data_IF_469273551937
#
_entry.id   IF_469273551937
#
_cell.length_a   1.000
_cell.length_b   1.000
_cell.length_c   1.000
_cell.angle_alpha   90.00
_cell.angle_beta   90.00
_cell.angle_gamma   90.00
#
_symmetry.space_group_name_H-M   'P 1'
#
loop_
_entity.id
_entity.type
_entity.pdbx_description
1 polymer ?
#
# COMPACT_ATOMS: atom_id res chain seq x y z
N UNK A 1 56.83 -25.87 5.74
CA UNK A 1 55.69 -25.96 5.32
C UNK A 1 54.42 -25.99 5.91
N UNK A 2 53.96 -24.14 6.33
CA UNK A 2 52.89 -24.08 7.23
C UNK A 2 51.98 -22.93 6.50
N UNK A 3 52.11 -23.00 5.35
CA UNK A 3 51.37 -21.84 4.43
C UNK A 3 49.61 -22.61 4.14
N UNK A 4 49.93 -23.74 3.98
CA UNK A 4 48.46 -24.38 3.11
C UNK A 4 47.72 -24.76 4.38
N UNK A 5 48.19 -25.07 5.77
CA UNK A 5 47.01 -25.01 6.83
C UNK A 5 46.27 -24.01 6.78
N UNK A 6 47.15 -22.56 7.36
CA UNK A 6 46.31 -21.46 7.98
C UNK A 6 45.36 -21.00 6.66
N UNK A 7 46.05 -21.03 4.95
CA UNK A 7 44.66 -20.96 4.30
C UNK A 7 43.33 -21.89 3.87
N UNK A 8 44.28 -22.66 3.81
CA UNK A 8 42.53 -23.75 4.34
C UNK A 8 41.48 -23.21 5.58
N UNK A 9 41.72 -23.08 6.79
CA UNK A 9 41.13 -22.27 8.05
C UNK A 9 40.87 -21.11 7.69
N UNK A 10 41.58 -20.47 6.79
CA UNK A 10 41.07 -18.90 5.95
C UNK A 10 39.39 -19.28 5.71
N UNK A 11 40.01 -19.50 4.53
CA UNK A 11 39.13 -20.45 3.29
C UNK A 11 37.74 -21.02 4.02
N UNK A 12 37.51 -21.85 4.66
CA UNK A 12 36.37 -22.62 6.06
C UNK A 12 36.24 -21.56 6.72
N UNK A 13 37.05 -20.47 7.43
CA UNK A 13 36.39 -19.88 7.83
C UNK A 13 35.23 -18.08 7.56
N UNK A 14 36.13 -17.82 5.92
CA UNK A 14 35.30 -16.98 5.04
C UNK A 14 34.49 -17.88 5.07
N UNK A 15 33.92 -19.12 4.27
CA UNK A 15 32.83 -19.55 3.83
C UNK A 15 31.61 -19.75 5.48
N UNK A 16 31.87 -19.87 6.21
CA UNK A 16 31.21 -19.94 7.64
C UNK A 16 30.88 -18.66 8.06
N UNK A 17 31.61 -17.65 7.83
CA UNK A 17 31.02 -16.30 8.43
C UNK A 17 30.46 -15.60 7.28
N UNK A 18 30.69 -15.92 5.98
CA UNK A 18 29.78 -15.27 4.60
C UNK A 18 28.58 -15.83 4.37
N UNK A 19 28.37 -17.17 5.00
CA UNK A 19 27.08 -18.20 4.90
C UNK A 19 25.95 -17.29 6.28
N UNK A 20 27.04 -16.85 7.57
CA UNK A 20 26.44 -16.39 8.70
C UNK A 20 25.76 -15.36 8.46
N UNK A 21 26.47 -14.37 7.61
CA UNK A 21 26.25 -12.72 7.15
C UNK A 21 24.89 -12.96 6.39
N UNK A 22 24.94 -13.84 5.61
CA UNK A 22 23.92 -14.07 4.39
C UNK A 22 22.36 -14.21 5.27
N UNK A 23 22.74 -15.86 5.93
CA UNK A 23 21.64 -16.17 6.68
C UNK A 23 20.87 -15.00 7.85
N UNK A 24 21.59 -13.91 8.27
CA UNK A 24 21.22 -13.04 8.80
C UNK A 24 20.25 -12.06 8.44
N UNK A 25 20.91 -11.61 7.36
CA UNK A 25 20.12 -10.37 6.38
C UNK A 25 18.95 -10.37 5.37
N UNK A 26 18.93 -11.73 4.97
CA UNK A 26 18.34 -12.46 3.91
C UNK A 26 17.09 -13.37 4.69
N UNK A 27 17.83 -13.92 6.00
CA UNK A 27 16.56 -14.66 7.19
C UNK A 27 14.91 -13.73 7.25
N UNK A 28 15.21 -12.85 7.32
CA UNK A 28 13.82 -12.52 7.76
C UNK A 28 12.82 -11.59 6.38
N UNK A 29 13.23 -12.19 5.61
CA UNK A 29 12.27 -11.64 3.66
C UNK A 29 12.08 -13.23 3.55
N UNK A 30 12.96 -14.19 3.77
CA UNK A 30 12.64 -15.78 3.36
C UNK A 30 11.50 -16.14 4.37
N UNK A 31 11.66 -16.18 5.67
CA UNK A 31 10.75 -16.25 6.95
C UNK A 31 9.31 -15.45 6.37
N UNK A 32 9.33 -14.27 5.79
CA UNK A 32 7.99 -13.54 4.94
C UNK A 32 7.35 -14.17 3.98
N UNK A 33 8.17 -15.16 3.33
CA UNK A 33 7.38 -16.09 2.44
C UNK A 33 7.03 -17.44 3.08
N UNK A 34 7.62 -17.73 3.41
CA UNK A 34 7.37 -19.23 4.65
C UNK A 34 6.34 -19.12 5.49
N UNK A 35 5.94 -17.76 5.88
CA UNK A 35 4.60 -17.45 6.20
C UNK A 35 3.13 -17.29 5.67
N UNK A 36 3.40 -17.70 4.64
CA UNK A 36 2.39 -18.12 3.95
C UNK A 36 1.54 -16.75 3.84
N UNK A 37 1.84 -15.49 3.59
CA UNK A 37 0.91 -14.43 3.51
C UNK A 37 0.74 -14.34 2.11
N UNK A 38 -0.57 -13.97 1.91
CA UNK A 38 -1.12 -13.74 0.43
C UNK A 38 -1.24 -12.23 0.97
N UNK A 39 -0.69 -11.31 -0.09
CA UNK A 39 -1.09 -9.83 -0.20
C UNK A 39 -2.41 -9.98 -1.38
N UNK A 40 -3.98 -9.07 -0.60
CA UNK A 40 -4.70 -8.86 -1.23
C UNK A 40 -4.92 -7.20 -1.50
N UNK A 41 -4.98 -7.37 -2.56
CA UNK A 41 -5.46 -5.85 -3.12
C UNK A 41 -6.54 -5.49 -3.86
N UNK A 42 -7.61 -4.38 -2.85
CA UNK A 42 -8.54 -4.42 -3.74
C UNK A 42 -8.73 -3.41 -5.26
N UNK A 43 -9.74 -4.52 -5.79
CA UNK A 43 -10.19 -4.17 -7.34
C UNK A 43 -10.54 -3.16 -7.72
N UNK A 44 -9.95 -2.55 -8.97
CA UNK A 44 -10.03 -1.43 -9.28
C UNK A 44 -11.87 -0.93 -9.56
N UNK A 45 -12.81 -1.62 -9.66
CA UNK A 45 -14.17 -1.49 -9.77
C UNK A 45 -14.06 -1.21 -8.59
N UNK A 46 -13.97 -1.86 -7.65
CA UNK A 46 -14.18 -1.55 -6.36
C UNK A 46 -14.17 -0.34 -5.84
N UNK A 47 -12.61 0.48 -6.30
CA UNK A 47 -12.61 1.67 -5.52
C UNK A 47 -13.00 2.58 -6.88
N UNK A 48 -13.58 2.65 -7.96
CA UNK A 48 -14.35 3.13 -8.57
C UNK A 48 -15.96 3.69 -8.08
N UNK A 49 -16.29 2.41 -7.28
CA UNK A 49 -17.69 2.26 -6.84
C UNK A 49 -17.54 2.99 -5.67
N UNK A 50 -16.54 3.16 -4.93
CA UNK A 50 -15.96 3.65 -3.90
C UNK A 50 -16.17 5.30 -3.84
N UNK A 51 -15.38 5.38 -5.14
CA UNK A 51 -15.22 7.13 -4.96
C UNK A 51 -16.49 7.33 -5.25
N UNK A 52 -17.15 6.86 -6.47
CA UNK A 52 -18.58 7.46 -6.88
C UNK A 52 -19.83 7.76 -5.86
N UNK A 53 -19.44 6.85 -4.70
CA UNK A 53 -20.29 6.76 -3.16
C UNK A 53 -19.95 7.91 -2.63
N UNK A 54 -18.87 8.35 -2.39
CA UNK A 54 -17.98 9.15 -1.74
C UNK A 54 -18.42 10.68 -2.38
N UNK A 55 -18.45 10.99 -3.67
CA UNK A 55 -18.53 12.10 -4.52
C UNK A 55 -20.45 12.32 -4.31
N UNK A 56 -20.87 11.23 -4.32
CA UNK A 56 -22.49 11.15 -4.15
C UNK A 56 -22.48 12.03 -2.70
N UNK A 57 -22.21 11.31 -1.83
CA UNK A 57 -22.41 11.84 -0.33
C UNK A 57 -22.01 13.07 -0.05
N UNK A 58 -20.50 13.40 -0.04
CA UNK A 58 -20.28 15.11 -0.53
C UNK A 58 -21.05 16.12 -1.25
N UNK A 59 -21.35 15.61 -2.28
CA UNK A 59 -22.53 16.52 -2.76
C UNK A 59 -24.08 16.62 -2.31
N UNK A 60 -24.37 15.56 -1.73
CA UNK A 60 -25.71 15.13 -0.53
C UNK A 60 -25.30 16.05 0.91
N UNK A 61 -24.24 15.90 1.28
CA UNK A 61 -23.99 17.02 2.64
C UNK A 61 -24.02 18.68 1.99
N UNK A 62 -23.03 18.75 0.63
CA UNK A 62 -23.18 20.07 0.51
C UNK A 62 -24.40 20.83 0.19
N UNK A 63 -25.38 20.28 -0.25
CA UNK A 63 -26.61 19.74 -0.78
C UNK A 63 -27.23 20.11 0.42
N UNK A 64 -27.22 20.23 1.89
CA UNK A 64 -27.64 19.94 3.09
C UNK A 64 -27.36 21.21 3.57
N UNK A 65 -28.52 22.22 3.82
CA UNK A 65 -28.45 23.16 4.81
C UNK A 65 -28.54 22.80 6.57
N UNK A 66 -28.21 23.69 7.04
CA UNK A 66 -27.87 23.86 8.71
C UNK A 66 -29.47 23.06 8.89
N UNK A 67 -30.22 22.92 8.65
CA UNK A 67 -31.82 22.59 8.97
C UNK A 67 -32.06 21.52 8.72
N UNK A 68 -31.38 20.75 7.73
CA UNK A 68 -32.06 19.43 6.72
C UNK A 68 -31.71 18.50 8.10
N UNK A 69 -33.32 18.00 8.00
CA UNK A 69 -33.32 16.51 8.68
C UNK A 69 -33.78 14.95 8.23
N UNK A 70 -33.67 15.60 6.82
CA UNK A 70 -33.92 14.23 5.80
C UNK A 70 -33.21 13.28 5.62
N UNK A 71 -33.32 12.40 5.84
CA UNK A 71 -32.25 10.72 5.63
C UNK A 71 -32.06 10.96 3.97
N UNK A 72 -30.72 11.24 3.79
CA UNK A 72 -29.36 11.02 2.58
C UNK A 72 -30.15 10.35 1.59
N UNK A 73 -30.86 10.16 0.74
CA UNK A 73 -30.68 9.45 -0.40
C UNK A 73 -29.97 9.44 -1.40
N UNK A 74 -29.45 8.22 -1.47
CA UNK A 74 -28.14 7.66 -2.36
C UNK A 74 -28.75 7.26 -3.69
N UNK A 75 -28.79 8.38 -4.33
CA UNK A 75 -29.19 7.92 -5.61
C UNK A 75 -28.37 6.94 -6.85
N UNK A 76 -28.90 6.62 -7.80
CA UNK A 76 -27.98 5.43 -8.38
C UNK A 76 -26.56 6.54 -9.35
N UNK A 77 -24.91 6.42 -8.85
CA UNK A 77 -24.38 7.11 -9.50
C UNK A 77 -24.39 7.22 -11.11
N UNK A 78 -24.66 8.22 -12.03
CA UNK A 78 -24.52 8.17 -13.42
C UNK A 78 -23.44 8.36 -13.97
N UNK A 79 -22.23 8.85 -13.51
CA UNK A 79 -20.85 9.22 -13.79
C UNK A 79 -20.26 8.19 -14.63
N UNK A 80 -20.79 8.06 -16.23
CA UNK A 80 -19.54 7.20 -16.50
C UNK A 80 -18.24 7.27 -16.38
N UNK A 81 -17.62 8.63 -16.68
CA UNK A 81 -16.26 8.79 -16.36
C UNK A 81 -15.22 8.10 -15.47
N UNK A 82 -16.00 7.86 -14.31
CA UNK A 82 -15.14 7.18 -13.42
C UNK A 82 -16.07 5.75 -13.21
N UNK A 83 -16.67 5.05 -14.50
CA UNK A 83 -16.75 3.46 -14.17
C UNK A 83 -15.99 3.19 -15.37
N UNK A 84 -15.36 4.18 -16.05
CA UNK A 84 -15.12 3.10 -17.57
C UNK A 84 -13.44 3.44 -17.14
N UNK A 85 -13.04 4.99 -16.98
CA UNK A 85 -12.11 5.65 -16.74
C UNK A 85 -10.70 4.85 -16.08
N UNK A 86 -9.60 5.33 -16.53
CA UNK A 86 -8.46 5.13 -15.53
C UNK A 86 -8.22 5.26 -14.23
N UNK A 87 -7.69 4.29 -13.32
CA UNK A 87 -7.59 5.55 -12.30
C UNK A 87 -6.85 6.55 -11.81
N UNK A 88 -6.44 6.79 -10.75
CA UNK A 88 -5.71 8.23 -10.53
C UNK A 88 -4.59 7.81 -10.24
N UNK A 89 -3.27 8.15 -10.82
CA UNK A 89 -1.72 7.48 -10.85
C UNK A 89 -1.99 7.95 -9.05
N UNK A 90 -1.61 8.52 -8.62
CA UNK A 90 -1.98 8.42 -6.80
C UNK A 90 -2.34 7.03 -6.12
N UNK A 91 -3.25 6.52 -6.55
CA UNK A 91 -3.73 5.40 -6.16
C UNK A 91 -3.19 4.11 -6.72
N UNK A 92 -2.51 3.90 -8.10
CA UNK A 92 -1.57 3.50 -8.61
C UNK A 92 -0.28 3.41 -7.26
N UNK A 93 0.27 4.61 -7.09
CA UNK A 93 1.06 4.74 -5.96
C UNK A 93 1.25 4.12 -4.84
N UNK A 94 0.15 4.39 -4.21
CA UNK A 94 -0.61 3.82 -3.03
C UNK A 94 -0.75 2.90 -2.80
N UNK A 95 -0.65 1.87 -3.81
CA UNK A 95 -0.50 0.19 -3.84
C UNK A 95 0.19 -0.39 -3.78
N UNK A 96 1.77 0.08 -4.53
CA UNK A 96 3.26 -0.05 -3.95
C UNK A 96 3.81 0.31 -2.19
N UNK A 97 2.84 0.95 -1.38
CA UNK A 97 3.23 1.25 -0.25
C UNK A 97 2.07 0.76 0.87
N UNK A 98 1.96 -0.46 1.01
CA UNK A 98 1.08 -0.78 2.29
C UNK A 98 1.01 -0.46 3.45
N UNK A 99 2.03 0.07 3.81
CA UNK A 99 2.26 1.20 4.96
C UNK A 99 1.26 1.89 5.31
N UNK A 100 1.33 2.61 3.78
CA UNK A 100 -0.02 3.45 4.02
C UNK A 100 -1.26 3.45 4.08
N UNK A 101 -1.88 2.37 4.66
CA UNK A 101 -2.90 1.66 4.60
C UNK A 101 -3.06 1.05 6.73
N UNK A 102 -4.14 1.69 6.91
CA UNK A 102 -4.09 1.95 8.60
C UNK A 102 -4.51 0.48 8.93
N UNK A 103 -4.84 -0.30 7.45
CA UNK A 103 -5.53 -2.09 8.21
C UNK A 103 -4.91 -3.09 8.24
N UNK A 104 -3.13 -2.06 7.66
CA UNK A 104 -1.94 -3.18 7.81
C UNK A 104 -1.47 -3.32 8.59
N UNK A 105 -0.39 -3.83 9.05
CA UNK A 105 0.94 -3.70 10.59
C UNK A 105 1.18 -2.97 10.79
N UNK A 106 1.95 -2.10 11.53
CA UNK A 106 2.92 -1.23 11.39
C UNK A 106 2.79 0.16 10.26
N UNK A 107 1.29 0.94 10.20
CA UNK A 107 1.22 1.88 9.01
C UNK A 107 2.19 3.18 9.36
N UNK A 108 2.38 3.57 8.73
CA UNK A 108 3.34 4.98 7.96
C UNK A 108 2.50 6.21 7.94
N UNK A 109 1.38 6.51 8.37
CA UNK A 109 0.32 7.41 8.16
C UNK A 109 0.63 8.78 7.58
N UNK A 110 2.00 8.95 8.53
CA UNK A 110 2.51 10.43 8.71
C UNK A 110 3.45 10.88 7.47
N UNK A 111 3.59 9.81 6.76
CA UNK A 111 5.00 9.79 5.26
C UNK A 111 4.27 10.95 4.76
N UNK A 112 5.50 11.71 4.21
CA UNK A 112 5.21 13.08 3.38
C UNK A 112 4.40 12.80 2.19
N UNK A 113 5.62 11.60 1.47
CA UNK A 113 4.78 11.25 0.21
C UNK A 113 3.23 10.68 0.64
N UNK A 114 3.25 10.12 1.19
CA UNK A 114 1.93 9.65 1.38
C UNK A 114 0.59 10.98 1.39
N UNK A 115 0.89 11.55 2.16
CA UNK A 115 0.22 13.16 2.01
C UNK A 115 0.56 13.66 0.79
N UNK A 116 1.25 14.07 0.12
CA UNK A 116 1.39 14.28 -1.16
C UNK A 116 0.20 13.60 -2.19
N UNK A 117 0.31 12.16 -2.24
CA UNK A 117 -0.40 11.23 -3.23
C UNK A 117 -1.72 11.62 -2.66
N UNK A 118 -1.87 12.02 -1.31
CA UNK A 118 -3.37 12.69 -1.00
C UNK A 118 -3.31 13.88 -1.65
N UNK A 119 -3.00 14.74 -2.10
CA UNK A 119 -2.98 16.19 -2.01
C UNK A 119 -3.64 16.20 -3.53
N UNK A 120 -2.72 15.18 -4.46
CA UNK A 120 -2.67 15.08 -5.80
C UNK A 120 -4.09 14.52 -6.21
N UNK A 121 -4.92 13.88 -5.45
CA UNK A 121 -5.97 13.05 -5.10
C UNK A 121 -7.29 13.62 -5.41
N UNK A 122 -6.95 14.44 -4.24
CA UNK A 122 -7.61 15.37 -3.49
C UNK A 122 -8.10 16.41 -4.85
N UNK A 123 -6.94 16.88 -5.50
CA UNK A 123 -6.99 18.16 -6.56
C UNK A 123 -7.80 17.48 -8.44
N UNK A 124 -8.14 16.30 -8.18
CA UNK A 124 -8.41 15.24 -9.11
C UNK A 124 -9.76 15.08 -9.16
N UNK A 125 -10.84 15.04 -7.71
CA UNK A 125 -12.02 14.87 -7.44
C UNK A 125 -13.14 15.98 -7.57
#
# INVERSE_FOLDING_TARGET
VGGLTLGAAALAGAIAGGALQTARSYGSRLLGKFKGQRELTVDDSVLRLLALRQRQLLHALNARGHAAVDSIKVATPQDKTWREGKLPEALNKARAHPQWSSLNPHPKLSQAERQEQIELLAGQI
#
